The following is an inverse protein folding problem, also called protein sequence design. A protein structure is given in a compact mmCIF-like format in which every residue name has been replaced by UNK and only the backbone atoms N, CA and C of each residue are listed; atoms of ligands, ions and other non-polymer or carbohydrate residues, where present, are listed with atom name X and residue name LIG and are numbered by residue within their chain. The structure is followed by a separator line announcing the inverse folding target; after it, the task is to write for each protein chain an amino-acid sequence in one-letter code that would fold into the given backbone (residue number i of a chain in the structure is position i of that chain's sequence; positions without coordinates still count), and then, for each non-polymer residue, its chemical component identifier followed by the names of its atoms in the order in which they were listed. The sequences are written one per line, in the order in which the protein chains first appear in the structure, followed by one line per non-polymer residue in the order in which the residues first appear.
data_IF_281572824226
#
_entry.id   IF_281572824226
#
_cell.length_a   1.000
_cell.length_b   1.000
_cell.length_c   1.000
_cell.angle_alpha   90.00
_cell.angle_beta   90.00
_cell.angle_gamma   90.00
#
_symmetry.space_group_name_H-M   'P 1'
#
loop_
_entity.id
_entity.type
_entity.pdbx_description
1 polymer ?
#
# COMPACT_ATOMS: atom_id res chain seq x y z
N UNK A 1 36.25 -12.07 -1.37
CA UNK A 1 36.86 -10.97 -2.59
C UNK A 1 36.07 -10.16 -2.48
N UNK A 2 36.55 -8.58 -3.48
CA UNK A 2 35.29 -7.99 -3.32
C UNK A 2 34.45 -7.92 -4.59
N UNK A 3 33.30 -7.76 -4.34
CA UNK A 3 32.36 -8.16 -5.88
C UNK A 3 31.81 -6.92 -5.98
N UNK A 4 30.80 -6.41 -7.01
CA UNK A 4 30.15 -5.35 -6.90
C UNK A 4 29.08 -5.97 -8.62
N UNK A 5 28.01 -5.03 -8.49
CA UNK A 5 26.79 -5.39 -9.22
C UNK A 5 26.21 -3.80 -9.80
N UNK A 6 26.11 -3.88 -10.92
CA UNK A 6 24.93 -2.83 -11.27
C UNK A 6 23.54 -3.18 -11.53
N UNK A 7 22.76 -2.56 -10.71
CA UNK A 7 21.22 -2.60 -10.34
C UNK A 7 20.92 -1.13 -11.75
N UNK A 8 19.80 -1.63 -12.57
CA UNK A 8 19.72 -1.02 -13.40
C UNK A 8 17.93 -0.70 -12.80
N UNK A 9 17.34 0.70 -12.81
CA UNK A 9 15.84 0.81 -12.55
C UNK A 9 15.91 2.33 -13.30
N UNK A 10 14.44 1.88 -14.59
CA UNK A 10 14.52 3.06 -15.15
C UNK A 10 15.91 4.32 -15.91
N UNK A 11 16.39 3.24 -16.15
CA UNK A 11 17.53 3.67 -16.73
C UNK A 11 18.87 4.80 -15.59
N UNK A 12 18.51 4.58 -14.72
CA UNK A 12 19.38 4.56 -13.86
C UNK A 12 20.12 3.71 -13.28
N UNK A 13 21.17 4.17 -13.25
CA UNK A 13 22.08 2.38 -12.33
C UNK A 13 22.78 3.05 -10.98
N UNK A 14 22.65 2.08 -10.17
CA UNK A 14 23.35 1.87 -8.66
C UNK A 14 24.26 0.93 -8.83
N UNK A 15 25.15 1.20 -8.84
CA UNK A 15 26.61 -0.09 -8.41
C UNK A 15 26.56 -0.19 -6.81
N UNK A 16 26.78 -1.38 -6.76
CA UNK A 16 26.54 -2.16 -5.25
C UNK A 16 27.98 -2.85 -5.09
N UNK A 17 28.45 -2.43 -3.91
CA UNK A 17 29.81 -3.11 -3.80
C UNK A 17 29.84 -4.09 -2.45
N UNK A 18 30.30 -4.63 -2.43
CA UNK A 18 30.41 -5.86 -1.02
C UNK A 18 31.43 -7.13 -0.69
N UNK A 19 31.87 -7.42 0.20
CA UNK A 19 33.07 -8.56 0.64
C UNK A 19 32.74 -9.76 0.95
N UNK A 20 33.36 -10.66 0.35
CA UNK A 20 32.98 -11.95 0.71
C UNK A 20 34.04 -12.90 1.35
N UNK A 21 33.99 -13.65 2.87
CA UNK A 21 35.15 -14.02 3.30
C UNK A 21 35.15 -15.79 2.83
N UNK A 22 36.05 -16.35 2.62
CA UNK A 22 36.06 -17.69 2.43
C UNK A 22 35.16 -18.44 3.20
N UNK A 23 34.69 -18.29 4.12
CA UNK A 23 33.79 -18.80 5.23
C UNK A 23 32.61 -18.79 5.05
N UNK A 24 32.20 -17.56 4.24
CA UNK A 24 30.55 -17.53 3.88
C UNK A 24 30.16 -18.30 3.31
N UNK A 25 28.83 -18.58 4.11
CA UNK A 25 27.82 -19.29 2.91
C UNK A 25 27.15 -18.44 2.03
N UNK A 26 26.30 -19.27 1.09
CA UNK A 26 25.63 -18.63 0.38
C UNK A 26 24.22 -17.77 0.97
N UNK A 27 23.84 -18.22 1.62
CA UNK A 27 22.85 -17.45 2.59
C UNK A 27 23.23 -16.37 3.09
N UNK A 28 24.51 -15.91 3.77
CA UNK A 28 25.38 -15.27 4.34
C UNK A 28 25.52 -13.85 2.95
N UNK A 29 25.91 -14.42 1.99
CA UNK A 29 25.82 -13.77 0.49
C UNK A 29 24.82 -12.86 -0.23
N UNK A 30 23.74 -13.81 0.34
CA UNK A 30 22.03 -13.80 -0.12
C UNK A 30 22.16 -12.61 0.94
N UNK A 31 22.16 -12.45 2.10
CA UNK A 31 21.29 -11.46 3.36
C UNK A 31 22.13 -10.35 3.04
N UNK A 32 23.83 -10.28 2.59
CA UNK A 32 24.52 -9.28 2.77
C UNK A 32 23.29 -8.07 1.27
N UNK A 33 23.39 -8.93 0.24
CA UNK A 33 23.00 -8.38 -1.04
C UNK A 33 21.32 -7.64 -0.83
N UNK A 34 20.68 -8.65 0.16
CA UNK A 34 19.26 -7.95 0.27
C UNK A 34 19.52 -6.91 1.24
N UNK A 35 20.51 -6.64 2.28
CA UNK A 35 20.70 -5.62 3.24
C UNK A 35 21.04 -4.12 2.33
N UNK A 36 22.13 -4.88 1.59
CA UNK A 36 22.20 -3.23 0.59
C UNK A 36 21.18 -2.73 -0.34
N UNK A 37 20.32 -3.88 -0.68
CA UNK A 37 19.28 -3.25 -1.87
C UNK A 37 17.91 -2.74 -0.90
N UNK A 38 17.69 -3.18 0.38
CA UNK A 38 16.80 -2.53 1.68
C UNK A 38 16.96 -0.73 1.98
N UNK A 39 18.59 -1.21 2.34
CA UNK A 39 19.32 -0.01 2.58
C UNK A 39 19.14 1.24 1.82
N UNK A 40 19.59 0.74 0.19
CA UNK A 40 19.25 1.89 -0.91
C UNK A 40 18.27 2.96 -1.20
N UNK A 41 16.88 2.10 -0.70
CA UNK A 41 15.88 3.05 -0.67
C UNK A 41 15.44 3.62 -2.22
N UNK A 42 15.58 1.94 -3.13
CA UNK A 42 15.27 2.64 -4.29
C UNK A 42 13.91 2.16 -4.96
N UNK A 43 13.21 1.96 -4.16
CA UNK A 43 11.67 1.36 -4.78
C UNK A 43 11.99 -0.42 -4.88
N UNK A 44 12.94 -1.17 -4.28
CA UNK A 44 12.69 -2.39 -4.19
C UNK A 44 12.93 -3.46 -2.78
N UNK A 45 12.27 -4.09 -2.96
CA UNK A 45 12.06 -4.98 -1.38
C UNK A 45 12.81 -6.26 -1.80
N UNK A 46 13.72 -6.49 -1.34
CA UNK A 46 14.69 -7.75 -1.50
C UNK A 46 14.35 -8.69 -0.10
N UNK A 47 14.18 -10.23 -0.33
CA UNK A 47 13.50 -10.95 0.63
C UNK A 47 14.33 -12.61 0.65
N UNK A 48 15.06 -13.16 1.62
CA UNK A 48 15.33 -14.49 1.81
C UNK A 48 14.06 -15.54 1.48
N UNK A 49 13.86 -16.50 0.37
CA UNK A 49 13.12 -16.99 0.91
C UNK A 49 13.48 -18.71 1.22
N UNK A 50 13.05 -19.47 1.99
CA UNK A 50 13.38 -20.73 1.99
C UNK A 50 12.72 -21.84 1.68
N UNK A 51 12.91 -22.76 0.89
CA UNK A 51 12.34 -24.23 0.62
C UNK A 51 11.92 -24.83 1.28
N UNK A 52 11.10 -25.86 1.23
CA UNK A 52 11.55 -27.30 2.34
C UNK A 52 11.93 -27.91 2.20
N UNK A 53 13.12 -27.99 1.42
CA UNK A 53 14.46 -28.88 1.88
C UNK A 53 15.66 -27.54 2.64
N UNK A 54 15.31 -26.27 2.43
CA UNK A 54 16.61 -25.96 3.42
C UNK A 54 16.88 -24.93 2.56
N UNK A 55 16.59 -24.79 1.33
CA UNK A 55 17.59 -23.86 0.16
C UNK A 55 17.13 -22.67 0.25
N UNK A 56 17.63 -21.73 0.34
CA UNK A 56 17.52 -20.30 0.12
C UNK A 56 17.94 -19.54 -0.78
N UNK A 57 16.78 -18.60 -1.42
CA UNK A 57 16.85 -18.13 -2.51
C UNK A 57 16.29 -16.59 -2.03
N UNK A 58 17.42 -15.82 -2.46
CA UNK A 58 16.81 -14.09 -2.80
C UNK A 58 16.08 -13.81 -3.86
N UNK A 59 14.98 -13.45 -3.47
CA UNK A 59 13.62 -12.79 -4.26
C UNK A 59 13.56 -11.23 -3.94
N UNK A 60 13.86 -10.43 -5.28
CA UNK A 60 13.37 -9.30 -4.86
C UNK A 60 12.51 -8.87 -5.80
N UNK A 61 11.69 -7.75 -5.43
CA UNK A 61 10.28 -6.91 -5.93
C UNK A 61 10.58 -5.64 -5.91
N UNK A 62 10.04 -5.16 -7.21
CA UNK A 62 9.65 -3.77 -6.76
C UNK A 62 8.28 -3.54 -6.07
N UNK A 63 8.69 -2.87 -5.34
CA UNK A 63 7.47 -1.54 -4.35
C UNK A 63 6.46 -0.88 -5.73
N UNK A 64 6.92 -0.58 -6.95
CA UNK A 64 5.81 -0.35 -8.17
C UNK A 64 5.02 -1.33 -8.59
N UNK A 65 4.36 -1.50 -8.70
CA UNK A 65 3.50 -2.33 -9.98
C UNK A 65 2.93 -1.84 -11.31
N UNK A 66 2.25 -2.37 -12.11
CA UNK A 66 2.03 -2.38 -13.44
C UNK A 66 3.29 -1.75 -14.49
N UNK A 67 2.82 -1.45 -15.62
CA UNK A 67 3.64 -1.03 -16.48
C UNK A 67 3.38 -0.01 -17.28
N UNK A 68 4.01 1.37 -17.04
CA UNK A 68 4.24 2.26 -17.46
C UNK A 68 4.69 2.54 -18.87
N UNK A 69 4.00 2.92 -19.84
CA UNK A 69 5.07 2.45 -21.21
C UNK A 69 4.78 1.20 -21.76
N UNK A 70 5.92 0.98 -22.88
CA UNK A 70 5.95 -0.05 -23.23
C UNK A 70 7.19 -1.27 -22.68
N UNK A 71 7.75 -1.08 -21.69
CA UNK A 71 8.83 -1.48 -21.43
C UNK A 71 8.69 -2.07 -20.23
N UNK A 72 8.63 -4.00 -20.30
CA UNK A 72 7.98 -4.51 -19.59
C UNK A 72 9.11 -5.38 -18.69
N UNK A 73 9.98 -4.60 -18.00
CA UNK A 73 11.53 -5.08 -17.30
C UNK A 73 11.45 -3.44 -16.48
N UNK A 74 10.99 -3.51 -15.18
CA UNK A 74 11.50 -2.30 -14.31
C UNK A 74 12.47 -2.32 -13.38
N UNK A 75 13.65 -3.69 -13.30
CA UNK A 75 14.86 -3.24 -12.78
C UNK A 75 15.26 -4.58 -13.54
N UNK A 76 17.03 -4.32 -13.92
CA UNK A 76 17.98 -5.31 -14.15
C UNK A 76 18.93 -5.75 -13.45
N UNK A 77 19.61 -6.51 -13.10
CA UNK A 77 21.03 -6.60 -12.29
C UNK A 77 21.83 -7.19 -13.28
N UNK A 78 22.99 -6.78 -13.46
CA UNK A 78 24.16 -7.29 -14.53
C UNK A 78 25.33 -6.81 -13.52
N UNK A 79 26.54 -7.37 -14.08
CA UNK A 79 27.85 -6.86 -13.89
C UNK A 79 29.06 -6.96 -15.16
N UNK A 80 29.86 -5.65 -15.34
CA UNK A 80 30.54 -6.03 -16.58
C UNK A 80 32.04 -7.10 -16.39
N UNK A 81 31.97 -6.87 -14.85
CA UNK A 81 33.30 -8.13 -14.79
C UNK A 81 32.78 -9.54 -14.72
N UNK A 82 33.52 -10.28 -15.28
CA UNK A 82 32.82 -11.95 -16.06
C UNK A 82 32.75 -12.62 -14.24
N UNK A 83 33.54 -12.49 -13.09
CA UNK A 83 33.59 -13.05 -11.71
C UNK A 83 32.24 -12.72 -11.37
N UNK A 84 32.33 -11.18 -11.31
CA UNK A 84 30.59 -10.73 -10.75
C UNK A 84 29.51 -11.09 -11.37
N UNK A 85 29.49 -11.29 -12.56
CA UNK A 85 28.12 -11.60 -13.49
C UNK A 85 28.43 -13.10 -13.44
N UNK A 86 29.25 -14.02 -12.96
CA UNK A 86 29.44 -15.54 -12.29
C UNK A 86 28.66 -15.89 -11.35
N UNK A 87 28.84 -14.70 -10.49
CA UNK A 87 28.35 -14.72 -9.01
C UNK A 87 26.54 -14.65 -9.26
N UNK A 88 26.37 -13.51 -9.82
CA UNK A 88 24.91 -13.30 -9.98
C UNK A 88 24.40 -14.48 -10.46
N UNK A 89 24.78 -15.00 -11.83
CA UNK A 89 23.87 -15.81 -12.49
C UNK A 89 24.15 -17.16 -11.81
N UNK A 90 25.39 -17.51 -10.49
CA UNK A 90 24.94 -18.24 -9.44
C UNK A 90 24.01 -17.93 -8.77
N UNK A 91 23.67 -16.86 -8.14
CA UNK A 91 22.63 -16.79 -7.81
C UNK A 91 21.00 -16.79 -7.81
N UNK A 92 21.36 -16.76 -9.41
CA UNK A 92 19.60 -15.98 -10.10
C UNK A 92 19.36 -14.91 -9.94
N UNK A 93 20.51 -13.83 -9.41
CA UNK A 93 19.65 -12.48 -9.76
C UNK A 93 19.27 -12.02 -10.93
N UNK A 94 20.13 -12.49 -11.93
CA UNK A 94 19.39 -12.07 -13.68
C UNK A 94 18.19 -12.64 -13.54
N UNK A 95 17.26 -13.62 -13.17
CA UNK A 95 16.64 -14.16 -13.50
C UNK A 95 15.10 -13.55 -13.44
N UNK A 96 14.45 -13.15 -14.67
CA UNK A 96 12.96 -12.63 -14.45
C UNK A 96 11.79 -13.46 -13.71
N UNK A 97 11.22 -13.80 -12.59
CA UNK A 97 10.19 -14.65 -12.64
C UNK A 97 9.14 -14.25 -12.38
N UNK A 98 8.68 -12.89 -12.18
CA UNK A 98 7.58 -12.26 -12.76
C UNK A 98 7.99 -11.17 -13.53
N UNK A 99 6.86 -11.00 -14.93
CA UNK A 99 6.69 -9.83 -14.99
C UNK A 99 5.52 -8.87 -14.63
N UNK A 100 5.84 -7.05 -14.47
CA UNK A 100 5.13 -6.20 -14.47
C UNK A 100 3.26 -6.34 -15.45
N UNK A 101 2.37 -6.35 -14.63
CA UNK A 101 1.14 -6.14 -15.64
C UNK A 101 0.58 -5.46 -15.11
N UNK A 102 -0.91 -4.73 -15.74
CA UNK A 102 -1.72 -3.88 -15.15
C UNK A 102 -2.90 -4.74 -14.46
N UNK A 103 -3.84 -4.23 -13.94
CA UNK A 103 -4.78 -4.50 -13.35
C UNK A 103 -6.08 -4.02 -14.69
N UNK A 104 -6.69 -5.22 -15.26
CA UNK A 104 -7.72 -4.85 -16.36
C UNK A 104 -8.87 -5.41 -15.39
N UNK A 105 -9.72 -4.47 -15.27
CA UNK A 105 -11.14 -4.21 -14.93
C UNK A 105 -12.18 -3.71 -15.34
N UNK A 106 -13.73 -4.02 -15.50
CA UNK A 106 -15.09 -3.73 -16.20
C UNK A 106 -15.56 -2.53 -15.54
N UNK A 107 -15.63 -1.56 -15.84
CA UNK A 107 -16.85 -0.59 -14.64
C UNK A 107 -17.87 0.00 -15.66
N UNK A 108 -19.29 -0.50 -15.42
CA UNK A 108 -20.25 0.03 -15.88
C UNK A 108 -20.39 -0.88 -17.62
N UNK A 109 -19.74 -1.46 -17.97
CA UNK A 109 -19.12 -2.09 -19.60
C UNK A 109 -18.38 -1.15 -20.02
N UNK A 110 -17.55 -0.28 -19.46
CA UNK A 110 -15.93 0.28 -20.11
C UNK A 110 -14.93 -1.08 -19.22
N UNK A 111 -14.21 -1.42 -20.17
CA UNK A 111 -12.52 -1.97 -19.79
C UNK A 111 -12.15 -0.76 -19.89
N UNK A 112 -11.07 -1.13 -18.60
CA UNK A 112 -10.71 0.05 -18.09
C UNK A 112 -8.76 -0.68 -17.32
N UNK A 113 -7.64 0.05 -17.61
CA UNK A 113 -6.82 -0.62 -16.85
C UNK A 113 -6.19 0.31 -15.56
N UNK A 114 -5.10 0.08 -14.86
CA UNK A 114 -4.64 0.44 -13.84
C UNK A 114 -3.66 -0.23 -13.49
N UNK A 115 -2.58 0.59 -13.30
CA UNK A 115 -1.14 0.00 -12.74
C UNK A 115 -1.34 -0.09 -11.11
N UNK A 116 -2.30 0.14 -10.59
CA UNK A 116 -2.23 -0.25 -9.02
C UNK A 116 -3.33 -0.95 -9.57
N UNK A 117 -3.09 -1.96 -8.23
CA UNK A 117 -4.84 -2.39 -7.80
C UNK A 117 -5.83 -2.10 -7.06
N UNK A 118 -5.13 -0.67 -6.34
CA UNK A 118 -5.96 0.26 -6.10
C UNK A 118 -6.23 1.86 -6.82
N UNK A 119 -7.64 1.54 -6.84
CA UNK A 119 -8.29 2.10 -8.00
C UNK A 119 -9.39 3.63 -6.77
N UNK A 120 -9.53 4.61 -7.46
CA UNK A 120 -10.96 5.37 -7.21
C UNK A 120 -11.83 5.37 -8.70
N UNK A 121 -12.97 4.56 -8.35
CA UNK A 121 -14.10 4.93 -9.08
C UNK A 121 -15.42 5.96 -8.83
N UNK A 122 -15.38 6.98 -9.85
CA UNK A 122 -16.66 7.89 -9.70
C UNK A 122 -15.97 8.89 -8.51
N UNK A 123 -15.05 9.00 -7.74
CA UNK A 123 -14.20 10.10 -7.23
C UNK A 123 -14.66 9.87 -5.71
N UNK A 124 -15.78 8.66 -5.28
CA UNK A 124 -16.30 8.26 -4.61
C UNK A 124 -15.82 7.30 -4.02
N UNK A 125 -15.27 5.89 -4.34
CA UNK A 125 -15.15 4.76 -4.30
C UNK A 125 -13.96 4.26 -4.42
N UNK A 126 -12.68 3.76 -3.26
CA UNK A 126 -11.67 3.55 -3.24
C UNK A 126 -12.03 2.05 -3.38
N UNK A 127 -11.65 1.62 -4.51
CA UNK A 127 -11.91 -0.25 -4.36
C UNK A 127 -10.45 -0.73 -4.59
N UNK A 128 -10.10 -1.63 -3.43
CA UNK A 128 -8.96 -2.87 -3.92
C UNK A 128 -9.13 -3.76 -4.61
N UNK A 129 -8.49 -4.13 -5.79
CA UNK A 129 -9.05 -5.76 -6.88
C UNK A 129 -8.10 -6.59 -5.94
N UNK A 130 -8.35 -7.47 -5.75
CA UNK A 130 -7.87 -8.71 -4.77
C UNK A 130 -7.67 -10.02 -5.86
N UNK A 131 -8.47 -10.51 -6.52
CA UNK A 131 -8.42 -11.09 -7.37
C UNK A 131 -9.19 -11.08 -8.37
N UNK A 132 -9.07 -12.03 -9.90
CA UNK A 132 -10.55 -11.87 -10.79
C UNK A 132 -11.76 -12.13 -10.11
N UNK A 133 -12.98 -11.67 -10.84
CA UNK A 133 -14.07 -12.17 -10.28
C UNK A 133 -14.83 -12.61 -11.80
N UNK A 134 -15.57 -13.82 -11.46
CA UNK A 134 -16.71 -14.27 -12.29
C UNK A 134 -17.52 -13.72 -12.74
N UNK A 135 -18.29 -13.13 -11.54
CA UNK A 135 -19.10 -12.25 -11.77
C UNK A 135 -19.26 -10.95 -11.58
N UNK A 136 -20.28 -9.97 -11.99
CA UNK A 136 -20.01 -8.54 -11.69
C UNK A 136 -20.01 -8.42 -10.13
N UNK A 137 -19.63 -7.38 -9.72
CA UNK A 137 -20.04 -6.81 -8.31
C UNK A 137 -20.35 -5.43 -8.43
N UNK A 138 -22.05 -5.42 -8.10
CA UNK A 138 -21.82 -4.33 -7.48
C UNK A 138 -21.97 -3.68 -6.28
N UNK A 139 -21.44 -2.16 -6.45
CA UNK A 139 -21.08 -1.40 -5.09
C UNK A 139 -22.35 -0.54 -5.07
N UNK A 140 -22.74 0.02 -3.67
CA UNK A 140 -23.43 0.85 -3.75
C UNK A 140 -23.44 1.30 -2.32
N UNK A 141 -23.58 2.72 -2.21
CA UNK A 141 -24.10 3.75 -0.87
C UNK A 141 -25.26 3.06 -0.30
N UNK A 142 -25.29 2.51 1.11
CA UNK A 142 -26.44 2.01 2.15
C UNK A 142 -26.01 3.17 2.80
N UNK A 143 -27.46 4.29 3.07
CA UNK A 143 -27.28 5.45 3.93
C UNK A 143 -27.24 4.35 5.30
N UNK A 144 -26.49 4.69 6.45
CA UNK A 144 -26.24 4.48 7.70
C UNK A 144 -27.90 4.65 8.35
N UNK A 145 -28.89 4.36 8.49
CA UNK A 145 -29.99 4.58 8.64
C UNK A 145 -30.02 5.10 10.24
N UNK A 146 -29.45 3.97 10.79
CA UNK A 146 -29.05 3.98 12.32
C UNK A 146 -28.50 4.96 13.19
N UNK A 147 -27.28 5.73 12.40
CA UNK A 147 -26.54 6.13 12.85
C UNK A 147 -26.93 7.75 12.02
N UNK A 148 -28.28 7.85 11.59
CA UNK A 148 -28.68 9.35 11.32
C UNK A 148 -30.14 9.05 12.93
N UNK A 149 -30.57 8.17 12.87
CA UNK A 149 -31.67 7.82 14.21
C UNK A 149 -30.71 8.37 15.69
N UNK A 150 -29.40 7.74 15.75
CA UNK A 150 -28.71 8.11 16.94
C UNK A 150 -28.79 9.56 16.98
N UNK A 151 -27.88 9.61 15.95
CA UNK A 151 -27.41 11.35 15.80
C UNK A 151 -28.69 12.09 16.14
N UNK A 152 -30.01 12.28 16.12
CA UNK A 152 -31.28 12.99 15.59
C UNK A 152 -31.66 12.66 17.28
N UNK A 153 -31.53 11.40 17.76
CA UNK A 153 -31.77 10.95 19.29
C UNK A 153 -30.94 11.69 20.21
N UNK A 154 -29.83 11.77 19.79
CA UNK A 154 -28.63 12.95 20.76
C UNK A 154 -29.29 14.13 20.63
N UNK A 155 -29.45 14.59 19.40
CA UNK A 155 -29.73 15.91 19.44
C UNK A 155 -31.24 16.44 20.54
N UNK A 156 -32.10 15.60 20.19
CA UNK A 156 -33.52 15.32 20.60
C UNK A 156 -33.10 15.36 22.07
N UNK A 157 -32.52 14.53 22.66
CA UNK A 157 -31.75 14.44 24.30
C UNK A 157 -31.28 15.42 24.62
N UNK A 158 -30.35 16.30 24.14
CA UNK A 158 -29.64 17.32 24.15
C UNK A 158 -30.71 18.81 24.74
N UNK A 159 -31.64 19.11 23.34
CA UNK A 159 -32.87 19.77 23.59
C UNK A 159 -33.45 19.62 24.92
N UNK A 160 -33.59 18.71 25.20
CA UNK A 160 -34.68 18.31 26.18
C UNK A 160 -34.07 18.48 27.51
N UNK A 161 -32.51 18.19 27.56
CA UNK A 161 -31.72 18.49 28.92
C UNK A 161 -31.55 19.97 28.87
N UNK A 162 -31.37 20.93 28.24
CA UNK A 162 -31.25 22.17 27.49
C UNK A 162 -33.04 22.87 28.30
N UNK A 163 -33.80 22.38 27.71
CA UNK A 163 -35.39 22.84 27.68
C UNK A 163 -35.48 22.19 29.66
N UNK A 164 -34.59 21.47 30.39
CA UNK A 164 -34.93 21.13 32.10
C UNK A 164 -34.18 22.23 32.65
N UNK A 165 -32.81 22.35 32.09
CA UNK A 165 -31.95 23.28 32.59
C UNK A 165 -32.32 24.38 32.91
N UNK A 166 -33.15 25.50 31.75
CA UNK A 166 -33.12 26.21 31.74
C UNK A 166 -34.89 26.83 32.29
N UNK A 167 -35.42 25.53 32.30
CA UNK A 167 -36.90 25.56 33.46
C UNK A 167 -36.66 25.27 34.78
N UNK A 168 -35.46 24.80 35.25
CA UNK A 168 -35.18 24.74 36.88
C UNK A 168 -35.04 25.62 37.51
N UNK A 169 -36.21 25.77 38.75
CA UNK A 169 -36.57 27.47 39.39
C UNK A 169 -34.85 27.48 40.40
N UNK A 170 -34.08 26.72 40.43
CA UNK A 170 -33.13 27.09 41.23
C UNK A 170 -31.68 27.43 40.58
N UNK A 171 -31.96 27.62 38.62
CA UNK A 171 -30.65 28.18 38.17
C UNK A 171 -31.30 29.49 38.02
N UNK A 172 -32.20 30.20 38.55
CA UNK A 172 -32.22 31.50 38.34
C UNK A 172 -31.54 32.85 38.09
N UNK A 173 -30.35 32.54 38.50
CA UNK A 173 -28.52 33.06 38.33
C UNK A 173 -28.78 33.33 37.30
N UNK A 174 -28.73 33.03 36.25
CA UNK A 174 -28.43 33.79 34.75
C UNK A 174 -29.50 35.02 34.77
N UNK A 175 -28.90 36.06 34.45
CA UNK A 175 -29.59 37.25 33.53
C UNK A 175 -29.83 36.85 32.21
N UNK A 176 -30.72 36.64 31.76
CA UNK A 176 -30.99 35.95 30.20
C UNK A 176 -31.76 35.00 29.53
N UNK A 177 -31.98 33.56 30.88
CA UNK A 177 -33.38 32.78 30.71
C UNK A 177 -34.09 33.13 30.39
N UNK A 178 -35.01 33.71 30.72
CA UNK A 178 -36.02 34.46 30.59
C UNK A 178 -36.54 34.70 28.57
N UNK A 179 -35.20 35.26 28.14
CA UNK A 179 -34.89 35.48 27.27
C UNK A 179 -34.92 34.15 26.18
N UNK A 180 -33.86 33.48 26.75
CA UNK A 180 -33.81 31.72 26.23
C UNK A 180 -34.97 30.87 26.15
N UNK A 181 -36.02 31.03 27.27
CA UNK A 181 -37.12 30.46 27.40
C UNK A 181 -38.27 30.75 26.02
N UNK A 182 -38.22 32.21 26.18
CA UNK A 182 -39.20 32.80 24.99
C UNK A 182 -39.02 32.24 23.47
N UNK A 183 -37.85 32.12 22.93
CA UNK A 183 -36.77 32.06 22.24
C UNK A 183 -37.17 30.57 21.51
N UNK A 184 -37.29 29.84 22.34
CA UNK A 184 -36.92 28.46 22.18
C UNK A 184 -38.49 27.84 22.18
N UNK A 185 -39.59 28.22 22.97
CA UNK A 185 -41.17 28.41 22.75
C UNK A 185 -41.70 28.56 21.33
N UNK A 186 -40.73 29.95 20.75
CA UNK A 186 -41.80 30.33 19.29
C UNK A 186 -41.40 29.45 17.96
#
# INVERSE_FOLDING_TARGET
GEYSFDLSINDVIYEFQFKVDNSETTNNIQNKIARLINRSNIGLTANIKEDSLGNTAINIESESTGINGTTPVIFSIKSDDPNNQLLIDTLGLDRVTQYPSNAIFDVDGDERSSMSNSITINKAYDVKLSKVTEEPVTISLKADADSIVESLNELVAGYNNLISVTNDENNNHFQGTEKLQNEIAS
#
